data_IF_463505606876
#
_entry.id   IF_463505606876
#
_cell.length_a   1.000
_cell.length_b   1.000
_cell.length_c   1.000
_cell.angle_alpha   90.00
_cell.angle_beta   90.00
_cell.angle_gamma   90.00
#
_symmetry.space_group_name_H-M   'P 1'
#
loop_
_entity.id
_entity.type
_entity.pdbx_description
1 polymer ?
#
# COMPACT_ATOMS: atom_id res chain seq x y z
N UNK A 1 -9.79 14.68 -57.03
CA UNK A 1 -9.10 15.59 -56.34
C UNK A 1 -7.74 15.30 -55.64
N UNK A 2 -6.57 15.53 -55.87
CA UNK A 2 -5.51 14.74 -55.46
C UNK A 2 -5.44 15.66 -54.20
N UNK A 3 -4.95 14.48 -53.01
CA UNK A 3 -4.61 15.12 -52.00
C UNK A 3 -2.99 16.07 -51.64
N UNK A 4 -3.62 16.85 -51.32
CA UNK A 4 -1.90 17.90 -50.98
C UNK A 4 -0.75 16.87 -49.94
N UNK A 5 0.32 17.12 -50.40
CA UNK A 5 0.96 16.53 -49.43
C UNK A 5 0.89 17.02 -48.07
N UNK A 6 0.60 18.00 -47.91
CA UNK A 6 0.63 18.81 -46.03
C UNK A 6 -0.85 17.62 -46.02
N UNK A 7 -1.61 17.24 -46.49
CA UNK A 7 -3.07 16.42 -45.85
C UNK A 7 -2.43 15.19 -45.44
N UNK A 8 -1.58 14.50 -46.08
CA UNK A 8 -1.19 13.45 -46.16
C UNK A 8 0.09 13.14 -45.04
N UNK A 9 0.57 14.34 -44.68
CA UNK A 9 1.62 14.21 -43.68
C UNK A 9 0.85 14.21 -42.54
N UNK A 10 -0.28 15.24 -42.31
CA UNK A 10 -0.80 15.49 -40.87
C UNK A 10 -1.52 13.83 -40.78
N UNK A 11 -2.03 13.59 -42.08
CA UNK A 11 -3.08 12.05 -41.63
C UNK A 11 -1.82 10.90 -41.06
N UNK A 12 -0.64 10.74 -41.30
CA UNK A 12 0.57 10.18 -40.53
C UNK A 12 0.68 10.56 -39.13
N UNK A 13 0.74 11.73 -38.92
CA UNK A 13 1.17 12.68 -37.58
C UNK A 13 -0.23 11.69 -36.68
N UNK A 14 -1.44 12.17 -37.19
CA UNK A 14 -2.65 11.49 -36.82
C UNK A 14 -2.55 10.30 -36.22
N UNK A 15 -2.19 9.18 -37.02
CA UNK A 15 -2.31 7.89 -36.72
C UNK A 15 -1.51 7.56 -35.58
N UNK A 16 0.28 8.36 -36.14
CA UNK A 16 1.55 8.12 -35.04
C UNK A 16 0.75 8.55 -32.99
N UNK A 17 -0.42 9.09 -33.42
CA UNK A 17 -1.24 9.79 -32.15
C UNK A 17 -1.51 8.91 -31.55
N UNK A 18 -2.68 8.50 -32.50
CA UNK A 18 -3.64 7.21 -32.14
C UNK A 18 -2.90 6.08 -31.14
N UNK A 19 -2.31 5.54 -32.15
CA UNK A 19 -1.17 4.59 -31.71
C UNK A 19 -0.48 4.62 -30.24
N UNK A 20 -0.02 6.07 -29.73
CA UNK A 20 0.91 6.14 -28.92
C UNK A 20 -0.24 6.42 -27.70
N UNK A 21 -1.67 7.02 -27.81
CA UNK A 21 -2.57 6.92 -27.12
C UNK A 21 -2.94 5.59 -26.66
N UNK A 22 -3.37 4.77 -27.08
CA UNK A 22 -3.17 3.44 -26.84
C UNK A 22 -2.27 2.74 -26.53
N UNK A 23 -1.35 2.82 -26.66
CA UNK A 23 0.38 2.51 -26.16
C UNK A 23 -0.18 2.95 -24.35
N UNK A 24 -0.26 4.39 -24.11
CA UNK A 24 -0.32 5.04 -23.01
C UNK A 24 -1.85 4.34 -22.13
N UNK A 25 -2.77 4.18 -22.51
CA UNK A 25 -4.03 3.21 -21.93
C UNK A 25 -3.49 2.08 -21.34
N UNK A 26 -2.72 1.44 -22.35
CA UNK A 26 -2.36 -0.24 -22.14
C UNK A 26 -1.35 -0.23 -20.73
N UNK A 27 -0.42 0.72 -20.69
CA UNK A 27 0.34 0.78 -19.77
C UNK A 27 -0.22 1.56 -18.38
N UNK A 28 -1.42 2.14 -18.71
CA UNK A 28 -1.99 2.69 -17.30
C UNK A 28 -3.04 1.36 -16.91
N UNK A 29 -3.42 0.33 -17.62
CA UNK A 29 -4.50 -0.74 -17.96
C UNK A 29 -2.99 -1.56 -16.91
N UNK A 30 -2.22 -1.85 -17.34
CA UNK A 30 -1.10 -2.42 -16.40
C UNK A 30 -0.83 -2.01 -15.32
N UNK A 31 -0.44 -0.92 -15.32
CA UNK A 31 -0.43 0.13 -13.79
C UNK A 31 -1.14 -0.21 -12.66
N UNK A 32 -2.38 -0.27 -13.12
CA UNK A 32 -3.95 -0.22 -12.45
C UNK A 32 -3.60 -1.83 -11.84
N UNK A 33 -3.59 -2.94 -12.74
CA UNK A 33 -3.57 -4.59 -12.49
C UNK A 33 -2.36 -4.40 -11.68
N UNK A 34 -1.18 -4.21 -11.79
CA UNK A 34 -0.38 -4.03 -10.71
C UNK A 34 -0.39 -3.73 -9.48
N UNK A 35 -0.92 -2.53 -8.96
CA UNK A 35 -1.98 -2.03 -8.14
C UNK A 35 -2.67 -3.21 -7.53
N UNK A 36 -3.43 -3.18 -7.85
CA UNK A 36 -4.31 -4.67 -7.35
C UNK A 36 -3.92 -5.42 -6.97
N UNK A 37 -3.01 -6.04 -7.55
CA UNK A 37 -2.32 -7.11 -7.32
C UNK A 37 -1.83 -6.81 -6.09
N UNK A 38 -0.96 -5.50 -6.04
CA UNK A 38 0.23 -5.82 -4.83
C UNK A 38 -0.61 -5.33 -3.16
N UNK A 39 -1.92 -4.99 -3.57
CA UNK A 39 -3.05 -4.75 -2.47
C UNK A 39 -3.80 -5.92 -2.36
N UNK A 40 -3.86 -6.46 -2.93
CA UNK A 40 -4.18 -7.85 -2.83
C UNK A 40 -3.64 -9.17 -2.33
N UNK A 41 -1.96 -9.00 -2.69
CA UNK A 41 -1.23 -9.93 -1.50
C UNK A 41 -0.36 -9.58 -0.52
N UNK A 42 -1.30 -8.81 -0.07
CA UNK A 42 -1.23 -8.01 1.77
C UNK A 42 -1.43 -9.39 2.28
N UNK A 43 -0.51 -9.68 3.05
CA UNK A 43 -0.66 -10.90 3.98
C UNK A 43 -1.61 -10.29 4.94
N UNK A 44 -2.47 -11.10 5.13
CA UNK A 44 -3.73 -10.64 6.15
C UNK A 44 -3.11 -10.95 7.52
N UNK A 45 -3.21 -9.82 8.53
CA UNK A 45 -2.60 -9.19 9.90
C UNK A 45 -3.46 -10.18 10.85
N UNK A 46 -3.09 -11.20 11.61
CA UNK A 46 -3.66 -11.26 13.03
C UNK A 46 -4.17 -10.35 13.97
N UNK A 47 -5.69 -10.15 14.66
CA UNK A 47 -5.78 -9.64 15.53
C UNK A 47 -5.38 -9.63 17.01
N UNK A 48 -4.96 -8.18 17.48
CA UNK A 48 -4.33 -8.56 18.99
C UNK A 48 -5.86 -8.44 20.15
N UNK A 49 -6.05 -9.06 20.64
CA UNK A 49 -6.73 -9.21 21.42
C UNK A 49 -6.92 -9.23 22.99
N UNK A 50 -5.57 -8.75 23.62
CA UNK A 50 -5.16 -9.57 24.49
C UNK A 50 -5.54 -10.65 25.17
N UNK A 51 -5.62 -11.75 24.61
CA UNK A 51 -6.21 -13.16 24.89
C UNK A 51 -4.37 -13.85 23.99
N UNK A 52 -4.51 -13.86 23.12
CA UNK A 52 -2.72 -14.39 22.14
C UNK A 52 -1.52 -13.51 23.59
N UNK A 53 -0.79 -14.65 23.63
CA UNK A 53 0.53 -13.53 23.97
C UNK A 53 1.09 -12.88 22.40
N UNK A 54 1.03 -11.49 23.33
CA UNK A 54 1.41 -10.44 22.87
C UNK A 54 2.90 -10.36 21.97
N UNK A 55 3.42 -11.41 22.47
CA UNK A 55 4.75 -11.60 22.30
C UNK A 55 4.74 -12.81 20.61
N UNK A 56 4.20 -13.66 20.41
CA UNK A 56 3.58 -14.36 19.65
C UNK A 56 3.18 -13.65 18.52
N UNK A 57 1.93 -12.51 19.33
CA UNK A 57 1.75 -11.56 17.81
C UNK A 57 2.71 -10.40 17.69
N UNK A 58 3.71 -9.98 18.25
CA UNK A 58 4.48 -9.15 17.94
C UNK A 58 5.87 -9.80 16.62
N UNK A 59 5.58 -10.87 16.90
CA UNK A 59 6.87 -11.88 16.21
C UNK A 59 5.85 -12.34 14.52
N UNK A 60 4.76 -12.60 14.66
CA UNK A 60 3.68 -12.40 13.51
C UNK A 60 3.80 -11.50 12.69
N UNK A 61 3.51 -10.12 13.32
CA UNK A 61 3.37 -9.34 12.74
C UNK A 61 4.67 -8.55 11.94
N UNK A 62 5.58 -8.68 12.84
CA UNK A 62 6.77 -8.11 12.07
C UNK A 62 7.47 -8.89 10.61
N UNK A 63 6.97 -10.41 10.86
CA UNK A 63 7.13 -11.46 9.34
C UNK A 63 6.44 -10.91 8.22
N UNK A 64 4.98 -10.17 8.80
CA UNK A 64 3.74 -10.03 7.33
C UNK A 64 4.47 -8.67 7.47
N UNK A 65 5.13 -7.39 7.80
CA UNK A 65 5.93 -6.32 7.73
C UNK A 65 6.67 -6.57 6.89
N UNK A 66 7.58 -7.26 7.09
CA UNK A 66 8.54 -7.58 6.45
C UNK A 66 8.42 -8.22 5.01
N UNK A 67 7.29 -8.94 5.02
CA UNK A 67 6.99 -9.23 3.65
C UNK A 67 5.92 -8.28 3.01
N UNK A 68 5.35 -8.02 3.53
CA UNK A 68 5.18 -6.66 3.19
C UNK A 68 6.09 -5.46 2.09
N UNK A 69 6.95 -5.23 2.87
CA UNK A 69 8.16 -4.39 2.47
C UNK A 69 7.66 -3.01 3.34
N UNK A 70 6.93 -2.87 4.28
CA UNK A 70 6.09 -1.33 5.73
C UNK A 70 7.35 -0.96 5.67
N UNK A 71 7.25 0.48 6.04
CA UNK A 71 8.14 1.43 6.16
C UNK A 71 7.27 1.67 7.77
N UNK A 72 8.68 1.69 8.81
CA UNK A 72 7.85 2.12 10.56
C UNK A 72 6.47 2.71 10.89
N UNK A 73 6.52 4.04 9.71
CA UNK A 73 5.07 4.61 9.85
C UNK A 73 3.56 3.81 9.28
N UNK A 74 4.11 3.04 7.99
CA UNK A 74 2.71 2.11 7.87
C UNK A 74 2.72 1.11 9.13
N UNK A 75 3.94 0.21 9.55
CA UNK A 75 4.26 -0.49 10.70
C UNK A 75 3.18 0.38 12.21
N UNK A 76 3.94 1.29 12.17
CA UNK A 76 2.90 1.78 13.59
C UNK A 76 1.64 1.86 13.27
N UNK A 77 0.86 2.60 12.27
CA UNK A 77 -0.79 2.74 11.91
C UNK A 77 -1.01 1.03 11.63
N UNK A 78 -0.70 -0.03 11.12
CA UNK A 78 -1.16 -0.94 11.01
C UNK A 78 -1.13 -1.74 12.48
N UNK A 79 0.00 -1.49 12.75
CA UNK A 79 -0.22 -2.38 14.90
C UNK A 79 -0.97 -1.53 15.21
N UNK A 80 -1.47 -0.24 15.39
CA UNK A 80 -2.66 0.76 15.91
C UNK A 80 -3.95 0.38 15.69
N UNK A 81 -4.17 -0.18 14.48
CA UNK A 81 -5.39 -0.54 13.68
C UNK A 81 -5.45 -2.19 13.82
N UNK A 82 -5.02 -2.71 14.61
CA UNK A 82 -4.73 -4.17 14.95
C UNK A 82 -4.97 -4.48 16.52
N UNK A 83 -5.26 -3.78 17.05
CA UNK A 83 -5.44 -3.37 18.76
C UNK A 83 -7.01 -3.05 19.25
N UNK A 84 -7.14 -4.32 20.01
CA UNK A 84 -8.53 -4.45 20.14
C UNK A 84 -8.60 -4.59 21.48
N UNK A 85 -10.49 -4.16 21.75
CA UNK A 85 -10.36 -4.50 23.67
C UNK A 85 -9.20 -3.78 24.46
N UNK A 86 -8.47 -4.45 25.01
CA UNK A 86 -7.63 -4.01 26.17
C UNK A 86 -6.38 -3.62 25.54
N UNK A 87 -5.96 -4.25 24.93
CA UNK A 87 -4.50 -4.15 24.18
C UNK A 87 -4.86 -2.92 23.45
N UNK A 88 -6.13 -1.83 22.79
CA UNK A 88 -6.30 -0.68 22.46
C UNK A 88 -6.08 0.33 23.78
N UNK A 89 -6.25 0.28 24.37
CA UNK A 89 -6.07 1.07 25.92
C UNK A 89 -4.61 1.73 26.17
N UNK A 90 -4.14 0.40 25.01
CA UNK A 90 -2.37 1.34 25.24
C UNK A 90 -1.95 2.35 24.40
N UNK A 91 -3.06 2.69 23.13
CA UNK A 91 -2.89 3.88 22.60
C UNK A 91 -3.11 5.07 22.84
N UNK A 92 -3.76 4.62 24.76
CA UNK A 92 -3.72 5.93 25.45
C UNK A 92 -3.31 6.40 25.74
N UNK A 93 -2.27 5.69 25.99
CA UNK A 93 -0.95 5.90 27.45
C UNK A 93 0.23 6.59 26.36
N UNK A 94 0.30 6.37 25.30
CA UNK A 94 1.06 6.87 24.04
C UNK A 94 1.29 8.38 23.59
N UNK A 95 2.23 9.28 23.96
CA UNK A 95 1.72 10.81 23.70
C UNK A 95 1.53 11.24 22.11
N UNK A 96 1.02 11.82 22.15
CA UNK A 96 0.02 12.31 20.61
C UNK A 96 1.54 12.67 19.49
N UNK A 97 2.53 13.03 20.30
CA UNK A 97 3.86 13.41 19.09
C UNK A 97 4.62 11.92 18.58
N UNK A 98 3.71 10.95 19.31
CA UNK A 98 5.05 9.79 19.27
C UNK A 98 4.13 8.13 18.67
N UNK A 99 2.59 8.54 18.60
CA UNK A 99 1.45 7.71 18.48
C UNK A 99 1.80 7.00 16.73
N UNK A 100 2.73 7.01 15.96
CA UNK A 100 3.08 6.69 15.26
C UNK A 100 4.82 6.26 14.68
N UNK A 101 5.36 6.51 16.12
CA UNK A 101 6.70 5.28 16.68
C UNK A 101 6.17 4.08 16.66
N UNK A 102 6.30 3.10 16.09
CA UNK A 102 6.46 1.55 16.14
C UNK A 102 7.34 1.24 17.34
N UNK A 103 8.16 1.65 17.47
CA UNK A 103 9.14 1.20 18.77
C UNK A 103 8.08 1.13 19.95
N UNK A 104 8.15 2.56 20.33
CA UNK A 104 6.97 2.83 21.25
C UNK A 104 5.66 2.20 21.34
N UNK A 105 4.92 2.02 20.75
CA UNK A 105 3.71 1.00 20.60
C UNK A 105 3.92 -0.31 20.89
N UNK A 106 5.27 -0.90 19.87
CA UNK A 106 5.34 -2.06 20.29
C UNK A 106 5.90 -2.06 22.12
N UNK A 107 6.88 -1.93 22.32
CA UNK A 107 7.50 -1.31 23.87
C UNK A 107 6.29 -1.70 24.51
N UNK A 108 5.02 -0.63 24.45
CA UNK A 108 4.17 -1.10 25.26
C UNK A 108 3.03 -1.87 25.46
N UNK A 109 3.22 -3.06 24.68
CA UNK A 109 2.61 -4.41 24.46
C UNK A 109 3.17 -4.68 25.25
N UNK A 110 3.42 -5.36 26.34
CA UNK A 110 4.15 -6.67 27.24
C UNK A 110 3.06 -7.74 26.69
#
# INVERSE_FOLDING_TARGET
>A
MVKTREITEMEAKFEKLLVFMEEMKKRQEDMRANILNVTRTSIKLSICNGKTSCQVYKTQFSYVAEANGWDSITEACHLAASLRAEAANILRTVPEHQNLNFKMISDTLE
#
